data_IF_294124743074
#
_entry.id   IF_294124743074
#
_cell.length_a   1.000
_cell.length_b   1.000
_cell.length_c   1.000
_cell.angle_alpha   90.00
_cell.angle_beta   90.00
_cell.angle_gamma   90.00
#
_symmetry.space_group_name_H-M   'P 1'
#
loop_
_entity.id
_entity.type
_entity.pdbx_description
1 polymer ?
#
# COMPACT_ATOMS: atom_id res chain seq x y z
N UNK A 1 -5.83 -4.40 23.10
CA UNK A 1 -4.85 -5.31 22.20
C UNK A 1 -4.96 -5.12 21.04
N UNK A 2 -3.87 -4.26 19.99
CA UNK A 2 -4.00 -4.02 18.47
C UNK A 2 -4.19 -5.63 17.95
N UNK A 3 -5.25 -5.21 17.02
CA UNK A 3 -5.21 -6.30 16.31
C UNK A 3 -4.03 -7.12 15.63
N UNK A 4 -3.74 -8.22 16.25
CA UNK A 4 -2.23 -8.77 15.99
C UNK A 4 -2.40 -9.48 14.73
N UNK A 5 -3.71 -9.22 13.86
CA UNK A 5 -3.75 -9.95 12.69
C UNK A 5 -3.11 -9.31 11.47
N UNK A 6 -1.78 -9.76 10.88
CA UNK A 6 -1.22 -9.80 9.61
C UNK A 6 -2.11 -8.84 8.32
N UNK A 7 -1.51 -7.59 8.27
CA UNK A 7 -2.48 -7.17 6.84
C UNK A 7 -2.58 -7.84 5.40
N UNK A 8 -1.35 -8.44 5.16
CA UNK A 8 -1.51 -9.38 3.85
C UNK A 8 -2.12 -10.06 4.00
N UNK A 9 -2.78 -10.58 3.03
CA UNK A 9 -3.76 -11.66 2.80
C UNK A 9 -3.21 -12.52 1.03
N UNK A 10 -2.84 -13.75 1.25
CA UNK A 10 -2.08 -13.97 0.78
C UNK A 10 -3.06 -14.92 -0.19
N UNK A 11 -3.91 -14.33 -0.76
CA UNK A 11 -5.22 -14.41 -1.67
C UNK A 11 -5.26 -14.14 -2.32
N UNK A 12 -5.27 -13.90 -4.17
CA UNK A 12 -5.37 -13.65 -4.91
C UNK A 12 -6.89 -13.44 -5.27
N UNK A 13 -7.22 -12.38 -5.54
CA UNK A 13 -8.72 -12.35 -5.86
C UNK A 13 -9.92 -13.10 -7.07
N UNK A 14 -9.02 -13.57 -7.52
CA UNK A 14 -9.63 -14.84 -8.63
C UNK A 14 -9.70 -16.11 -7.55
N UNK A 15 -9.27 -16.50 -6.20
CA UNK A 15 -9.21 -17.45 -5.48
C UNK A 15 -9.99 -17.59 -4.51
N UNK A 16 -10.59 -15.65 -3.60
CA UNK A 16 -11.03 -15.57 -3.02
C UNK A 16 -12.24 -16.27 -2.86
N UNK A 17 -13.06 -16.12 -3.66
CA UNK A 17 -14.37 -17.01 -3.49
C UNK A 17 -14.06 -18.70 -3.48
N UNK A 18 -13.21 -19.28 -3.53
CA UNK A 18 -13.25 -20.61 -3.55
C UNK A 18 -12.47 -21.06 -2.06
N UNK A 19 -12.35 -19.47 -1.46
CA UNK A 19 -11.60 -19.74 0.18
C UNK A 19 -12.87 -19.40 0.96
N UNK A 20 -13.89 -19.45 0.24
CA UNK A 20 -15.04 -19.31 0.98
C UNK A 20 -15.62 -21.10 1.42
N UNK A 21 -15.57 -21.07 2.54
CA UNK A 21 -15.79 -22.91 3.04
C UNK A 21 -17.40 -23.24 2.80
N UNK A 22 -18.41 -22.19 2.45
CA UNK A 22 -19.95 -22.22 2.62
C UNK A 22 -19.70 -22.39 0.83
N UNK A 23 -19.12 -21.59 0.14
CA UNK A 23 -19.26 -21.78 -1.57
C UNK A 23 -19.31 -22.67 -1.90
N UNK A 24 -18.22 -23.94 -1.42
CA UNK A 24 -18.49 -25.51 -1.77
C UNK A 24 -19.64 -25.77 -1.49
N UNK A 25 -20.52 -25.40 -0.91
CA UNK A 25 -21.77 -26.14 -0.01
C UNK A 25 -23.29 -25.97 -0.68
N UNK A 26 -22.79 -24.68 -2.02
CA UNK A 26 -23.86 -23.60 -2.43
C UNK A 26 -24.53 -25.05 -3.48
N UNK A 27 -25.87 -24.74 -4.45
CA UNK A 27 -25.65 -25.31 -5.25
C UNK A 27 -25.09 -24.52 -6.75
N UNK A 28 -25.13 -25.48 -7.80
CA UNK A 28 -24.33 -24.80 -9.12
C UNK A 28 -25.57 -23.41 -9.59
N UNK A 29 -26.74 -23.31 -9.39
CA UNK A 29 -27.26 -21.97 -9.57
C UNK A 29 -26.88 -20.78 -8.50
N UNK A 30 -26.68 -21.37 -7.37
CA UNK A 30 -26.19 -20.01 -6.64
C UNK A 30 -24.74 -19.92 -6.73
N UNK A 31 -24.18 -21.20 -6.74
CA UNK A 31 -22.16 -20.37 -7.01
C UNK A 31 -22.11 -19.40 -8.36
N UNK A 32 -22.83 -19.70 -9.70
CA UNK A 32 -23.03 -19.37 -11.09
C UNK A 32 -23.48 -17.38 -10.52
N UNK A 33 -24.42 -17.17 -9.79
CA UNK A 33 -25.14 -15.93 -9.22
C UNK A 33 -23.69 -15.32 -8.37
N UNK A 34 -23.78 -16.00 -7.44
CA UNK A 34 -22.19 -15.79 -6.93
C UNK A 34 -20.79 -15.17 -7.48
N UNK A 35 -20.34 -15.78 -8.07
CA UNK A 35 -19.48 -15.43 -9.33
C UNK A 35 -19.53 -14.08 -10.15
N UNK A 36 -20.81 -13.74 -10.66
CA UNK A 36 -21.59 -13.04 -11.35
C UNK A 36 -21.67 -11.75 -10.75
N UNK A 37 -22.09 -11.58 -9.25
CA UNK A 37 -21.87 -10.72 -8.08
C UNK A 37 -20.45 -10.25 -7.96
N UNK A 38 -19.75 -10.78 -7.53
CA UNK A 38 -18.25 -10.68 -8.13
C UNK A 38 -17.94 -9.66 -8.83
N UNK A 39 -18.25 -10.17 -10.18
CA UNK A 39 -17.80 -9.40 -11.14
C UNK A 39 -18.13 -8.50 -11.56
N UNK A 40 -19.73 -7.89 -10.51
CA UNK A 40 -20.05 -7.10 -11.09
C UNK A 40 -19.25 -6.04 -9.65
N UNK A 41 -19.19 -6.49 -8.61
CA UNK A 41 -18.58 -5.40 -7.78
C UNK A 41 -16.88 -4.92 -7.79
N UNK A 42 -16.50 -6.18 -8.92
CA UNK A 42 -14.98 -5.29 -8.66
C UNK A 42 -15.21 -4.80 -10.24
N UNK A 43 -15.45 -4.87 -10.79
CA UNK A 43 -16.15 -4.11 -11.90
C UNK A 43 -16.65 -2.44 -11.27
N UNK A 44 -17.22 -2.40 -10.66
CA UNK A 44 -17.56 -1.14 -9.41
C UNK A 44 -16.59 -0.19 -8.83
N UNK A 45 -15.75 -1.47 -8.35
CA UNK A 45 -14.52 -1.24 -7.37
C UNK A 45 -13.22 -0.32 -8.46
N UNK A 46 -13.60 -1.53 -9.78
CA UNK A 46 -12.39 -1.05 -10.47
C UNK A 46 -12.49 0.40 -11.18
N UNK A 47 -13.87 0.61 -11.74
CA UNK A 47 -14.38 2.18 -12.03
C UNK A 47 -14.13 3.53 -10.98
N UNK A 48 -14.20 2.90 -9.63
CA UNK A 48 -14.09 3.61 -8.27
C UNK A 48 -12.39 3.90 -8.04
N UNK A 49 -11.39 3.36 -7.63
CA UNK A 49 -10.74 3.28 -7.68
C UNK A 49 -9.61 3.76 -9.10
N UNK A 50 -9.99 3.69 -10.46
CA UNK A 50 -9.50 4.47 -11.54
C UNK A 50 -9.72 5.83 -11.53
N UNK A 51 -11.11 6.38 -10.71
CA UNK A 51 -11.90 7.40 -10.92
C UNK A 51 -10.48 8.07 -9.48
N UNK A 52 -10.13 7.61 -8.71
CA UNK A 52 -9.51 8.37 -7.41
C UNK A 52 -7.86 8.55 -7.56
N UNK A 53 -7.66 7.09 -8.39
CA UNK A 53 -6.41 7.11 -8.79
C UNK A 53 -5.93 8.84 -10.26
N UNK A 54 -6.85 8.87 -10.94
CA UNK A 54 -6.60 9.71 -11.86
C UNK A 54 -6.98 11.16 -10.74
N UNK A 55 -7.61 11.02 -9.44
CA UNK A 55 -7.44 12.30 -8.60
C UNK A 55 -6.43 12.89 -7.72
N UNK A 56 -5.88 11.22 -7.41
CA UNK A 56 -4.40 11.73 -6.58
C UNK A 56 -3.31 12.10 -7.55
N UNK A 57 -3.14 11.59 -8.90
CA UNK A 57 -2.38 12.22 -10.07
C UNK A 57 -2.40 13.65 -10.41
N UNK A 58 -3.81 14.16 -10.24
CA UNK A 58 -4.05 15.76 -10.63
C UNK A 58 -3.60 16.11 -9.37
N UNK A 59 -3.85 15.94 -8.30
CA UNK A 59 -3.26 16.78 -6.83
C UNK A 59 -1.81 16.79 -6.50
N UNK A 60 -1.33 15.83 -6.94
CA UNK A 60 0.00 15.72 -7.45
C UNK A 60 0.87 16.18 -8.12
N UNK A 61 0.34 16.82 -9.47
CA UNK A 61 0.65 17.36 -10.52
C UNK A 61 1.83 18.65 -10.21
N UNK A 62 0.86 19.73 -9.45
CA UNK A 62 1.91 20.96 -8.62
C UNK A 62 2.82 20.75 -8.24
N UNK A 63 3.21 19.52 -7.47
CA UNK A 63 4.11 19.37 -6.30
C UNK A 63 5.26 18.90 -7.26
N UNK A 64 5.41 18.12 -7.95
CA UNK A 64 6.21 17.61 -9.12
C UNK A 64 7.17 18.13 -9.88
N UNK A 65 8.13 18.15 -9.26
CA UNK A 65 9.29 19.50 -10.13
C UNK A 65 9.84 18.77 -11.03
N UNK A 66 9.67 17.27 -11.57
CA UNK A 66 9.72 17.53 -13.11
C UNK A 66 8.20 17.35 -14.29
N UNK A 67 7.18 17.68 -13.38
CA UNK A 67 6.22 18.07 -14.65
C UNK A 67 6.42 19.02 -15.62
N UNK A 68 6.07 18.42 -17.05
CA UNK A 68 6.06 19.21 -17.90
C UNK A 68 4.43 19.70 -18.72
N UNK A 69 3.76 19.31 -17.92
CA UNK A 69 2.61 20.04 -18.31
C UNK A 69 2.23 21.70 -17.70
N UNK A 70 1.77 22.20 -18.43
CA UNK A 70 0.93 23.48 -18.50
C UNK A 70 0.50 23.27 -17.23
N UNK A 71 0.19 24.22 -16.35
CA UNK A 71 -1.13 23.92 -14.65
C UNK A 71 -1.61 25.07 -15.02
N UNK A 72 -3.47 25.44 -15.20
CA UNK A 72 -3.73 26.50 -15.28
C UNK A 72 -3.62 27.48 -13.94
N UNK A 73 -3.40 26.90 -12.36
CA UNK A 73 -3.00 27.60 -11.09
C UNK A 73 -1.74 26.91 -10.27
N UNK A 74 -1.04 27.52 -10.79
CA UNK A 74 0.63 27.05 -10.07
C UNK A 74 0.66 27.37 -8.73
N UNK A 75 0.03 28.26 -8.08
CA UNK A 75 0.35 29.08 -6.77
C UNK A 75 -0.06 27.66 -6.26
N UNK A 76 -1.24 27.06 -5.92
CA UNK A 76 -1.34 26.27 -4.37
C UNK A 76 -0.55 25.03 -4.51
N UNK A 77 0.26 24.75 -4.02
CA UNK A 77 1.46 23.78 -4.09
C UNK A 77 1.04 23.26 -2.32
N UNK A 78 -0.40 22.43 -2.21
CA UNK A 78 -0.73 21.78 -1.37
C UNK A 78 -0.62 20.39 -1.16
N UNK A 79 0.38 19.74 -0.63
CA UNK A 79 0.96 18.29 -0.15
C UNK A 79 -0.31 17.56 0.91
N UNK A 80 -1.16 18.18 1.98
CA UNK A 80 -2.09 17.69 2.43
C UNK A 80 -3.24 16.99 1.71
N UNK A 81 -3.77 17.78 0.60
CA UNK A 81 -4.54 16.44 -0.26
C UNK A 81 -4.29 15.37 -0.64
N UNK A 82 -3.02 15.44 -1.41
CA UNK A 82 -2.55 14.66 -1.76
C UNK A 82 -2.76 13.09 -0.46
N UNK A 83 -1.93 13.81 0.36
CA UNK A 83 -1.69 12.67 1.62
C UNK A 83 -3.37 12.04 1.80
N UNK A 84 -4.26 12.92 1.90
CA UNK A 84 -5.59 12.96 2.52
C UNK A 84 -6.02 11.36 1.32
N UNK A 85 -6.03 12.06 0.53
CA UNK A 85 -5.97 10.93 -0.64
C UNK A 85 -5.90 9.47 -0.75
N UNK A 86 -4.50 9.48 -0.42
CA UNK A 86 -3.62 8.34 -0.39
C UNK A 86 -3.83 7.84 1.35
N UNK A 87 -4.07 8.02 2.56
CA UNK A 87 -4.24 7.83 3.29
C UNK A 87 -4.70 6.98 3.16
N UNK A 88 -6.68 7.46 2.92
CA UNK A 88 -7.69 6.65 2.33
C UNK A 88 -7.42 5.42 1.70
N UNK A 89 -6.51 5.68 0.29
CA UNK A 89 -6.93 4.78 -0.72
C UNK A 89 -5.96 3.63 -0.23
N UNK A 90 -4.77 3.89 0.95
CA UNK A 90 -4.15 2.83 1.74
C UNK A 90 -4.41 2.08 2.59
N UNK A 91 -5.45 2.82 3.11
CA UNK A 91 -6.35 1.98 4.45
C UNK A 91 -7.03 0.72 3.53
N UNK A 92 -8.13 1.49 2.20
CA UNK A 92 -8.79 0.93 1.70
C UNK A 92 -8.14 -0.71 1.45
N UNK A 93 -6.50 -0.53 0.94
CA UNK A 93 -5.98 -1.49 0.72
C UNK A 93 -4.99 -2.31 1.64
N UNK A 94 -5.23 -2.22 2.73
CA UNK A 94 -5.19 -2.55 3.84
C UNK A 94 -3.61 -2.54 3.94
N UNK A 95 -3.39 -1.09 3.73
CA UNK A 95 -2.11 -0.89 4.37
C UNK A 95 -2.01 -0.02 5.63
N UNK A 96 -1.20 -0.54 6.85
CA UNK A 96 -0.78 0.01 7.96
C UNK A 96 0.84 0.97 7.78
N UNK A 97 0.08 2.39 8.56
CA UNK A 97 1.14 2.99 8.37
C UNK A 97 1.96 2.56 9.33
N UNK A 98 3.89 2.82 9.23
CA UNK A 98 4.50 2.64 9.99
C UNK A 98 4.75 3.35 11.05
N UNK A 99 4.95 2.83 12.22
CA UNK A 99 5.57 3.87 13.01
C UNK A 99 6.69 4.70 13.11
N UNK A 100 7.50 5.38 13.89
CA UNK A 100 8.85 5.86 13.63
C UNK A 100 9.90 5.31 13.98
N UNK A 101 9.55 4.47 15.22
CA UNK A 101 10.37 3.65 15.81
C UNK A 101 10.17 2.40 15.11
N UNK A 102 9.38 2.12 14.07
CA UNK A 102 9.29 0.82 12.84
C UNK A 102 10.39 1.27 11.63
N UNK A 103 10.39 1.96 11.85
CA UNK A 103 11.32 3.02 10.19
C UNK A 103 13.12 3.06 11.24
N UNK A 104 13.20 3.86 12.48
CA UNK A 104 14.35 3.72 12.74
C UNK A 104 15.23 2.20 12.90
N UNK A 105 14.28 1.70 13.61
CA UNK A 105 14.68 -0.44 13.87
C UNK A 105 14.85 -0.44 12.36
N UNK A 106 14.40 -0.29 10.96
CA UNK A 106 14.93 -1.15 9.53
C UNK A 106 16.03 0.24 9.43
N UNK A 107 16.14 1.09 9.34
CA UNK A 107 17.19 1.78 9.37
C UNK A 107 18.60 1.08 10.07
N UNK A 108 18.41 0.87 11.02
CA UNK A 108 19.49 0.23 11.98
C UNK A 108 19.79 -1.12 10.80
N UNK A 109 18.85 -1.89 10.93
CA UNK A 109 19.10 -3.39 10.77
C UNK A 109 19.76 -3.19 9.31
N UNK A 110 18.96 -2.41 8.44
CA UNK A 110 20.17 -1.84 6.86
C UNK A 110 21.84 -1.91 7.24
N UNK A 111 21.77 -1.06 7.69
CA UNK A 111 23.11 -0.92 8.21
C UNK A 111 23.58 -2.38 9.54
N UNK A 112 23.07 -2.84 9.78
CA UNK A 112 23.89 -4.17 10.76
C UNK A 112 23.91 -5.25 8.94
N UNK A 113 23.01 -4.77 8.01
CA UNK A 113 23.41 -5.75 6.64
C UNK A 113 24.54 -5.41 5.89
N UNK A 114 25.47 -3.91 6.13
CA UNK A 114 26.22 -3.70 6.01
C UNK A 114 26.36 -2.91 5.14
N UNK A 115 25.04 -1.83 4.73
CA UNK A 115 24.97 -0.75 4.11
C UNK A 115 24.39 0.28 4.66
N UNK A 116 25.69 1.24 4.31
CA UNK A 116 25.54 2.23 5.17
C UNK A 116 24.95 3.63 4.75
N UNK A 117 23.63 3.10 5.83
CA UNK A 117 22.26 4.00 5.54
C UNK A 117 22.44 4.94 6.95
N UNK A 118 22.22 6.16 6.43
CA UNK A 118 21.94 7.43 7.81
C UNK A 118 20.69 8.03 7.44
N UNK A 119 19.59 7.94 7.38
CA UNK A 119 18.39 8.88 7.49
C UNK A 119 18.29 10.09 8.31
N UNK A 120 18.18 11.20 8.37
CA UNK A 120 17.87 12.01 8.96
C UNK A 120 16.37 11.99 8.99
N UNK A 121 15.06 11.48 9.69
CA UNK A 121 13.70 11.88 9.62
C UNK A 121 13.69 13.66 9.63
N UNK A 122 14.28 14.26 10.21
CA UNK A 122 13.76 15.07 10.42
C UNK A 122 13.65 16.93 9.29
N UNK A 123 14.40 15.94 8.20
CA UNK A 123 14.39 16.75 6.64
C UNK A 123 13.40 16.75 6.06
N UNK A 124 12.32 15.89 6.26
CA UNK A 124 11.25 16.07 5.45
C UNK A 124 10.07 16.82 6.63
N UNK A 125 9.17 17.36 6.10
CA UNK A 125 8.23 18.24 6.54
C UNK A 125 6.91 17.00 6.93
N UNK A 126 6.81 16.36 6.11
CA UNK A 126 5.76 15.18 6.22
C UNK A 126 6.42 13.76 5.24
N UNK A 127 6.36 12.50 6.15
CA UNK A 127 6.59 11.60 5.77
C UNK A 127 5.60 10.83 6.30
N UNK A 128 4.85 9.73 5.35
CA UNK A 128 4.55 8.38 5.54
C UNK A 128 4.73 7.53 5.02
N UNK A 129 5.27 6.11 5.33
CA UNK A 129 5.45 4.89 5.23
C UNK A 129 4.44 3.89 5.44
N UNK A 130 3.93 3.67 4.33
CA UNK A 130 3.17 1.58 4.74
C UNK A 130 3.67 0.57 4.84
N UNK A 131 3.34 -0.34 5.60
CA UNK A 131 3.74 -1.57 5.43
C UNK A 131 2.17 -2.53 5.46
N UNK A 132 2.45 -3.81 4.92
CA UNK A 132 1.48 -4.66 4.46
C UNK A 132 1.58 -5.89 4.80
N UNK A 133 2.93 -6.36 5.32
CA UNK A 133 2.67 -7.20 5.95
C UNK A 133 4.68 -7.83 5.91
N UNK A 134 5.23 -8.51 6.75
CA UNK A 134 6.18 -8.90 7.03
C UNK A 134 7.12 -10.06 6.43
N UNK A 135 8.26 -10.15 5.82
CA UNK A 135 8.84 -11.15 5.16
C UNK A 135 10.27 -11.29 6.05
N UNK A 136 10.53 -12.69 6.61
CA UNK A 136 11.67 -13.11 6.99
C UNK A 136 12.39 -13.54 6.79
N UNK A 137 13.91 -13.03 6.09
CA UNK A 137 15.00 -13.28 5.50
C UNK A 137 16.05 -13.63 6.43
N UNK A 138 16.61 -15.03 6.31
CA UNK A 138 17.82 -14.98 6.50
C UNK A 138 19.36 -14.53 5.91
N UNK A 139 19.93 -14.17 6.76
CA UNK A 139 21.11 -13.83 5.68
C UNK A 139 22.75 -14.50 6.67
N UNK A 140 23.40 -14.56 5.44
CA UNK A 140 25.16 -15.24 5.99
C UNK A 140 26.02 -14.29 5.51
N UNK A 141 26.45 -13.66 6.26
CA UNK A 141 27.59 -12.81 6.86
C UNK A 141 28.83 -13.46 6.50
N UNK A 142 29.48 -13.23 5.47
CA UNK A 142 31.09 -13.76 4.80
C UNK A 142 31.65 -12.50 5.30
N UNK A 143 32.24 -12.95 6.83
CA UNK A 143 33.38 -11.89 6.79
C UNK A 143 34.61 -12.45 6.36
N UNK A 144 35.42 -11.17 5.93
CA UNK A 144 36.62 -11.88 4.59
C UNK A 144 37.83 -11.74 5.65
N UNK A 145 37.64 -11.91 6.77
CA UNK A 145 38.77 -11.62 7.87
C UNK A 145 38.93 -13.01 8.64
N UNK A 146 39.98 -13.68 8.74
CA UNK A 146 40.81 -14.75 9.81
C UNK A 146 40.93 -14.24 11.01
#
# INVERSE_FOLDING_TARGET
>A
MPNDKEHFIPIGREKLLECLTEFETCSESEQSKLKSFFELISSVLHKQYHERQIRVQKLYQPLDPDSVLILKDPETKNSSEVFKELIEILANANYRKLSTEELETAVDNATALGLRMKVDFSLFEELHVYGRGDEVQKWTKKSWWK
#
